data_IF_323619371671
#
_entry.id   IF_323619371671
#
_cell.length_a   1.000
_cell.length_b   1.000
_cell.length_c   1.000
_cell.angle_alpha   90.00
_cell.angle_beta   90.00
_cell.angle_gamma   90.00
#
_symmetry.space_group_name_H-M   'P 1'
#
loop_
_entity.id
_entity.type
_entity.pdbx_description
1 polymer ?
#
# COMPACT_ATOMS: atom_id res chain seq x y z
N UNK A 1 -0.86 -6.58 -1.75
CA UNK A 1 -1.87 -6.26 -0.45
C UNK A 1 -1.84 -6.97 0.55
N UNK A 2 -1.73 -6.14 1.51
CA UNK A 2 -1.36 -6.86 3.02
C UNK A 2 -2.78 -7.11 3.94
N UNK A 3 -3.14 -7.56 4.58
CA UNK A 3 -3.89 -7.45 5.76
C UNK A 3 -3.71 -6.73 6.83
N UNK A 4 -3.53 -5.79 7.83
CA UNK A 4 -2.52 -5.31 8.67
C UNK A 4 -3.89 -5.30 10.09
N UNK A 5 -3.10 -5.55 10.92
CA UNK A 5 -3.66 -5.23 12.44
C UNK A 5 -3.71 -4.12 12.77
N UNK A 6 -4.56 -3.61 12.73
CA UNK A 6 -4.27 -1.75 13.64
C UNK A 6 -6.23 -0.78 12.86
N UNK A 7 -6.14 0.05 12.68
CA UNK A 7 -7.37 1.00 12.47
C UNK A 7 -7.38 0.63 10.90
N UNK A 8 -7.20 0.11 9.96
CA UNK A 8 -7.38 0.01 8.66
C UNK A 8 -6.85 -1.69 8.74
N UNK A 9 -7.79 -2.45 7.43
CA UNK A 9 -7.58 -3.83 7.35
C UNK A 9 -6.65 -4.28 5.98
N UNK A 10 -6.51 -2.99 5.13
CA UNK A 10 -5.61 -3.73 4.24
C UNK A 10 -4.73 -2.35 4.29
N UNK A 11 -3.44 -2.95 3.73
CA UNK A 11 -2.50 -1.86 2.79
C UNK A 11 -2.42 -2.60 1.31
N UNK A 12 -2.61 -1.45 0.34
CA UNK A 12 -2.17 -1.25 -0.82
C UNK A 12 -1.05 -0.57 -1.25
N UNK A 13 0.03 -1.16 -1.60
CA UNK A 13 1.01 -0.68 -2.25
C UNK A 13 0.54 -0.43 -3.93
N UNK A 14 0.22 0.72 -4.46
CA UNK A 14 -0.04 1.03 -5.79
C UNK A 14 0.94 2.07 -6.83
N UNK A 15 0.79 1.38 -8.03
CA UNK A 15 1.66 2.72 -8.89
C UNK A 15 0.87 3.00 -10.01
N UNK A 16 0.86 4.75 -9.91
CA UNK A 16 0.40 5.53 -11.14
C UNK A 16 0.95 6.58 -11.48
N UNK A 17 0.83 6.90 -12.52
CA UNK A 17 1.60 7.85 -13.49
C UNK A 17 1.45 9.38 -12.55
N UNK A 18 0.77 10.05 -11.73
CA UNK A 18 0.23 10.98 -11.48
C UNK A 18 -0.79 10.93 -10.22
N UNK A 19 -0.71 12.19 -9.54
CA UNK A 19 -1.84 12.22 -8.25
C UNK A 19 -3.21 12.67 -8.87
N UNK A 20 -3.36 12.80 -9.75
CA UNK A 20 -4.90 12.70 -10.82
C UNK A 20 -5.37 11.31 -10.63
N UNK A 21 -4.66 10.71 -11.20
CA UNK A 21 -4.87 9.05 -11.59
C UNK A 21 -4.93 8.47 -9.92
N UNK A 22 -4.31 9.25 -8.98
CA UNK A 22 -4.30 7.92 -7.72
C UNK A 22 -5.67 8.65 -7.31
N UNK A 23 -6.21 9.48 -7.64
CA UNK A 23 -7.55 10.32 -6.90
C UNK A 23 -8.85 9.71 -7.67
N UNK A 24 -8.46 9.71 -8.81
CA UNK A 24 -9.62 8.86 -9.57
C UNK A 24 -9.64 7.55 -9.64
N UNK A 25 -8.16 6.71 -9.38
CA UNK A 25 -8.37 5.33 -9.01
C UNK A 25 -9.33 4.97 -7.41
N UNK A 26 -8.90 6.14 -6.86
CA UNK A 26 -9.70 5.75 -5.33
C UNK A 26 -11.14 6.07 -5.40
N UNK A 27 -11.25 7.07 -6.29
CA UNK A 27 -13.08 7.77 -6.58
C UNK A 27 -13.85 6.64 -7.19
N UNK A 28 -13.42 5.99 -8.55
CA UNK A 28 -13.96 5.69 -9.07
C UNK A 28 -13.42 4.29 -9.34
N UNK A 29 -12.04 3.22 -8.38
CA UNK A 29 -12.33 1.97 -8.34
C UNK A 29 -12.62 1.51 -7.10
N UNK A 30 -11.99 1.99 -5.98
CA UNK A 30 -11.83 1.31 -4.62
C UNK A 30 -13.12 1.83 -4.13
N UNK A 31 -13.68 3.03 -3.83
CA UNK A 31 -14.60 3.45 -2.81
C UNK A 31 -16.32 2.69 -3.74
N UNK A 32 -15.78 2.21 -4.93
CA UNK A 32 -17.15 1.71 -5.55
C UNK A 32 -17.24 0.14 -5.00
N UNK A 33 -16.03 -0.28 -4.79
CA UNK A 33 -16.07 -1.85 -4.01
C UNK A 33 -17.04 -1.78 -3.10
N UNK A 34 -17.85 -3.09 -2.69
CA UNK A 34 -18.58 -3.33 -1.51
C UNK A 34 -17.91 -3.75 -0.81
N UNK A 35 -17.98 -2.96 0.32
CA UNK A 35 -17.05 -3.08 1.52
C UNK A 35 -16.44 -2.61 1.86
N UNK A 36 -15.57 -1.60 0.88
CA UNK A 36 -15.10 -0.77 1.35
C UNK A 36 -15.86 0.42 2.16
N UNK A 37 -15.24 0.55 3.68
CA UNK A 37 -15.69 1.55 4.49
C UNK A 37 -14.96 2.93 4.06
N UNK A 38 -13.88 3.01 4.13
CA UNK A 38 -12.70 4.31 4.16
C UNK A 38 -11.50 4.14 3.49
N UNK A 39 -11.06 4.84 3.28
CA UNK A 39 -9.73 4.44 2.25
C UNK A 39 -8.73 5.84 3.02
N UNK A 40 -7.56 5.40 3.59
CA UNK A 40 -6.73 6.58 3.50
C UNK A 40 -5.54 6.46 2.91
N UNK A 41 -5.01 7.50 2.18
CA UNK A 41 -3.79 7.23 1.09
C UNK A 41 -2.81 8.26 1.53
N UNK A 42 -1.62 7.53 0.87
CA UNK A 42 -0.51 7.86 1.89
C UNK A 42 1.06 7.91 0.37
N UNK A 43 1.26 8.96 0.29
CA UNK A 43 2.72 9.00 -0.86
C UNK A 43 3.98 8.71 -0.56
N UNK A 44 4.57 8.03 -1.19
CA UNK A 44 5.88 7.73 -0.75
C UNK A 44 6.54 8.58 -1.55
N UNK A 45 7.47 9.76 -0.79
CA UNK A 45 8.34 11.03 -0.84
C UNK A 45 9.41 10.57 -1.65
N UNK A 46 10.26 8.98 -0.88
CA UNK A 46 11.47 9.03 -1.37
C UNK A 46 11.50 7.39 -1.01
N UNK A 47 11.91 6.49 -1.99
CA UNK A 47 11.95 5.49 -2.07
C UNK A 47 13.79 4.73 -1.22
N UNK A 48 13.88 5.06 0.34
CA UNK A 48 15.09 4.84 0.73
C UNK A 48 15.52 3.33 1.02
N UNK A 49 15.01 2.59 0.63
CA UNK A 49 15.19 0.98 1.02
C UNK A 49 14.31 0.44 0.20
N UNK A 50 14.75 0.02 -1.28
CA UNK A 50 14.12 -0.71 -2.11
C UNK A 50 13.61 -2.49 -1.49
N UNK A 51 12.99 -3.34 -2.17
CA UNK A 51 12.52 -4.86 -1.26
C UNK A 51 14.41 -5.55 -1.34
N UNK A 52 14.52 -5.91 -0.37
CA UNK A 52 15.35 -6.59 -0.14
C UNK A 52 15.77 -8.09 0.16
N UNK A 53 16.77 -8.88 0.43
CA UNK A 53 16.74 -9.95 0.94
C UNK A 53 16.93 -10.19 1.90
N UNK A 54 16.00 -11.63 2.59
CA UNK A 54 15.47 -11.35 3.83
C UNK A 54 16.63 -11.98 4.61
N UNK A 55 17.09 -11.53 5.83
CA UNK A 55 18.14 -11.65 6.99
C UNK A 55 18.51 -12.92 7.10
N UNK A 56 19.18 -13.65 6.43
CA UNK A 56 19.21 -15.18 7.21
C UNK A 56 20.29 -14.99 7.91
N UNK A 57 21.28 -13.83 8.59
CA UNK A 57 22.30 -13.73 9.29
C UNK A 57 22.31 -14.88 10.97
N UNK A 58 20.83 -15.05 11.49
CA UNK A 58 20.44 -15.59 12.61
C UNK A 58 20.62 -17.19 12.43
N UNK A 59 20.55 -17.88 11.02
CA UNK A 59 21.06 -19.08 10.82
C UNK A 59 22.43 -19.32 10.89
N UNK A 60 23.30 -19.04 10.71
CA UNK A 60 24.46 -19.28 10.84
C UNK A 60 25.58 -19.29 11.89
N UNK A 61 24.79 -20.49 13.01
CA UNK A 61 25.83 -21.16 13.93
C UNK A 61 27.47 -20.65 13.45
#
# INVERSE_FOLDING_TARGET
CWTMTGDYDFLLHVMVPSVDELNAFVMHRLMRLDGVRDVHTQLVLQNIKGPGHVPLGHLRR
#
